data_IF_751531124524
#
_entry.id   IF_751531124524
#
_cell.length_a   1.000
_cell.length_b   1.000
_cell.length_c   1.000
_cell.angle_alpha   90.00
_cell.angle_beta   90.00
_cell.angle_gamma   90.00
#
_symmetry.space_group_name_H-M   'P 1'
#
loop_
_entity.id
_entity.type
_entity.pdbx_description
1 polymer ?
#
# COMPACT_ATOMS: atom_id res chain seq x y z
N UNK A 1 -7.75 -30.64 -12.57
CA UNK A 1 -8.35 -29.53 -12.86
C UNK A 1 -7.50 -28.57 -14.05
N UNK A 2 -8.13 -27.75 -14.32
CA UNK A 2 -7.74 -26.76 -15.50
C UNK A 2 -8.72 -25.73 -15.71
N UNK A 3 -7.74 -24.39 -15.76
CA UNK A 3 -8.61 -22.98 -16.54
C UNK A 3 -8.26 -22.45 -17.22
N UNK A 4 -8.23 -22.13 -18.55
CA UNK A 4 -7.34 -21.12 -19.42
C UNK A 4 -7.89 -20.06 -19.52
N UNK A 5 -7.60 -18.79 -19.78
CA UNK A 5 -7.62 -18.03 -19.85
C UNK A 5 -7.24 -17.38 -21.38
N UNK A 6 -7.50 -16.25 -21.86
CA UNK A 6 -6.22 -16.02 -23.14
C UNK A 6 -5.14 -16.02 -22.78
N UNK A 7 -4.13 -15.73 -21.42
CA UNK A 7 -3.39 -15.37 -21.41
C UNK A 7 -2.49 -16.10 -20.16
N UNK A 8 -3.55 -16.96 -19.26
CA UNK A 8 -3.08 -17.25 -18.40
C UNK A 8 -3.46 -18.68 -18.58
N UNK A 9 -2.92 -20.09 -18.08
CA UNK A 9 -3.52 -21.20 -17.90
C UNK A 9 -3.04 -22.10 -16.33
N UNK A 10 -3.90 -21.85 -15.65
CA UNK A 10 -3.18 -22.82 -14.43
C UNK A 10 -4.23 -24.50 -14.32
N UNK A 11 -3.53 -25.25 -13.97
CA UNK A 11 -3.64 -26.68 -13.80
C UNK A 11 -3.70 -27.08 -12.44
N UNK A 12 -4.39 -27.67 -11.38
CA UNK A 12 -4.69 -28.18 -10.37
C UNK A 12 -4.64 -29.26 -10.33
N UNK A 13 -3.80 -30.65 -9.61
CA UNK A 13 -3.69 -31.64 -9.40
C UNK A 13 -5.14 -32.38 -8.84
N UNK A 14 -5.39 -32.96 -8.02
CA UNK A 14 -6.31 -33.61 -7.27
C UNK A 14 -7.29 -32.67 -6.23
N UNK A 15 -6.98 -31.74 -6.16
CA UNK A 15 -7.32 -30.40 -4.78
C UNK A 15 -7.24 -28.95 -5.88
N UNK A 16 -8.30 -28.08 -5.50
CA UNK A 16 -8.12 -26.86 -5.37
C UNK A 16 -6.77 -26.27 -5.18
N UNK A 17 -6.63 -26.74 -3.89
CA UNK A 17 -5.05 -25.89 -3.20
C UNK A 17 -3.81 -26.36 -3.90
N UNK A 18 -3.42 -28.12 -4.72
CA UNK A 18 -2.39 -28.42 -5.03
C UNK A 18 -2.58 -27.44 -6.49
N UNK A 19 -1.66 -26.95 -7.05
CA UNK A 19 -1.47 -26.49 -8.35
C UNK A 19 -0.11 -26.76 -8.99
N UNK A 20 -0.50 -27.95 -9.82
CA UNK A 20 0.17 -28.29 -10.95
C UNK A 20 1.10 -27.71 -11.62
N UNK A 21 0.87 -26.62 -12.31
CA UNK A 21 1.21 -25.45 -13.24
C UNK A 21 0.68 -24.26 -13.00
N UNK A 22 1.59 -23.44 -13.23
CA UNK A 22 1.02 -22.30 -13.91
C UNK A 22 1.70 -21.73 -15.08
N UNK A 23 1.09 -21.25 -16.39
CA UNK A 23 1.54 -21.20 -17.70
C UNK A 23 1.11 -19.77 -18.51
N UNK A 24 2.01 -19.30 -18.97
CA UNK A 24 1.27 -17.94 -19.97
C UNK A 24 1.34 -19.09 -21.13
N UNK A 25 0.26 -18.58 -21.80
CA UNK A 25 0.26 -19.51 -23.38
C UNK A 25 0.70 -18.22 -24.24
N UNK A 26 1.10 -17.26 -24.26
CA UNK A 26 1.98 -16.48 -25.51
C UNK A 26 3.43 -16.31 -25.56
N UNK A 27 4.11 -16.65 -23.96
CA UNK A 27 5.22 -16.96 -24.17
C UNK A 27 5.96 -18.42 -24.21
N UNK A 28 4.41 -19.00 -23.83
CA UNK A 28 4.94 -20.86 -23.79
C UNK A 28 6.09 -21.40 -22.71
N UNK A 29 5.25 -20.18 -21.34
CA UNK A 29 6.70 -20.12 -19.88
C UNK A 29 5.78 -20.77 -19.22
N UNK A 30 6.46 -21.57 -18.60
CA UNK A 30 5.38 -21.97 -16.83
C UNK A 30 5.99 -21.24 -16.21
N UNK A 31 5.63 -20.40 -15.01
CA UNK A 31 6.10 -19.46 -14.21
C UNK A 31 6.15 -20.27 -12.59
N UNK A 32 5.09 -21.75 -12.10
CA UNK A 32 5.03 -21.79 -11.42
C UNK A 32 4.73 -23.37 -11.77
N UNK A 33 5.38 -24.32 -10.90
CA UNK A 33 5.78 -25.71 -11.32
C UNK A 33 5.41 -26.58 -9.70
N UNK A 34 4.65 -27.32 -9.22
CA UNK A 34 4.10 -27.71 -7.86
C UNK A 34 3.50 -26.48 -7.12
N UNK A 35 2.96 -25.44 -7.32
CA UNK A 35 2.72 -24.83 -6.17
C UNK A 35 2.16 -24.91 -5.51
N UNK A 36 1.55 -24.24 -3.84
CA UNK A 36 0.53 -24.65 -3.33
C UNK A 36 -0.29 -23.50 -3.21
N UNK A 37 -1.04 -23.22 -3.06
CA UNK A 37 -2.04 -22.26 -2.74
C UNK A 37 -3.03 -22.75 -1.17
N UNK A 38 -3.03 -21.95 -0.28
CA UNK A 38 -4.19 -21.82 0.99
C UNK A 38 -5.00 -20.52 1.11
N UNK A 39 -5.53 -20.81 1.85
CA UNK A 39 -6.29 -19.91 2.56
C UNK A 39 -6.64 -19.58 3.86
N UNK A 40 -6.60 -18.77 4.77
CA UNK A 40 -7.28 -18.51 6.09
C UNK A 40 -8.13 -17.59 6.46
N UNK A 41 -8.72 -17.67 7.62
CA UNK A 41 -9.35 -16.65 8.06
C UNK A 41 -8.82 -16.27 9.62
N UNK A 42 -8.95 -15.12 9.37
CA UNK A 42 -8.45 -14.09 10.96
C UNK A 42 -9.97 -13.45 11.59
N UNK A 43 -10.22 -13.63 12.67
CA UNK A 43 -11.20 -13.45 13.68
C UNK A 43 -10.25 -12.03 14.52
N UNK A 44 -11.25 -11.53 15.49
CA UNK A 44 -10.49 -10.67 16.43
C UNK A 44 -10.12 -11.72 17.77
N UNK A 45 -10.27 -12.63 17.45
CA UNK A 45 -9.68 -13.52 19.23
C UNK A 45 -8.90 -14.01 18.36
N UNK A 46 -8.55 -14.68 17.24
CA UNK A 46 -8.13 -15.45 16.56
C UNK A 46 -6.59 -15.04 15.66
N UNK A 47 -6.33 -13.62 16.39
CA UNK A 47 -5.00 -12.99 15.61
C UNK A 47 -3.78 -13.65 15.36
N UNK A 48 -3.51 -14.50 16.43
CA UNK A 48 -2.12 -15.22 16.20
C UNK A 48 -2.05 -16.55 15.70
N UNK A 49 -3.56 -16.88 15.77
CA UNK A 49 -3.67 -19.01 15.46
C UNK A 49 -4.80 -18.88 14.63
N UNK A 50 -4.53 -18.13 13.34
CA UNK A 50 -5.38 -18.04 12.30
C UNK A 50 -6.38 -19.67 12.06
N UNK A 51 -7.69 -19.34 11.59
CA UNK A 51 -8.31 -20.44 10.54
C UNK A 51 -7.98 -21.02 9.23
N UNK A 52 -7.28 -22.17 8.91
CA UNK A 52 -6.51 -22.46 7.70
C UNK A 52 -7.63 -23.50 6.92
N UNK A 53 -7.63 -22.95 5.84
CA UNK A 53 -8.94 -23.90 5.39
C UNK A 53 -8.56 -24.69 4.48
N UNK A 54 -8.38 -26.33 5.23
CA UNK A 54 -7.38 -27.26 4.50
C UNK A 54 -8.93 -28.03 4.01
N UNK A 55 -10.26 -28.42 4.68
CA UNK A 55 -10.98 -29.35 4.13
C UNK A 55 -11.37 -28.73 2.58
N UNK A 56 -11.84 -29.50 1.55
CA UNK A 56 -12.46 -29.34 0.87
C UNK A 56 -13.78 -29.85 0.41
N UNK A 57 -15.03 -29.37 0.37
CA UNK A 57 -16.02 -29.65 0.61
C UNK A 57 -16.68 -29.64 -0.74
N UNK A 58 -16.78 -29.18 -1.79
CA UNK A 58 -17.05 -28.82 -2.98
C UNK A 58 -16.49 -28.60 -3.84
N UNK A 59 -16.26 -28.82 -4.99
CA UNK A 59 -15.65 -28.48 -6.53
C UNK A 59 -16.74 -27.96 -7.39
N UNK A 60 -16.66 -27.37 -8.59
CA UNK A 60 -17.83 -27.35 -9.78
C UNK A 60 -16.48 -26.67 -10.89
N UNK A 61 -16.66 -27.28 -11.71
CA UNK A 61 -16.19 -26.77 -13.06
C UNK A 61 -16.98 -27.06 -13.88
N UNK A 62 -16.55 -25.36 -14.47
CA UNK A 62 -17.39 -24.54 -15.46
C UNK A 62 -16.54 -24.43 -16.60
N UNK A 63 -17.58 -24.16 -17.93
CA UNK A 63 -16.60 -23.36 -19.37
C UNK A 63 -16.07 -21.93 -18.23
N UNK A 64 -16.83 -21.30 -17.26
CA UNK A 64 -16.08 -19.96 -17.06
C UNK A 64 -15.33 -19.59 -16.11
N UNK A 65 -15.10 -21.06 -15.65
CA UNK A 65 -13.80 -21.45 -13.75
C UNK A 65 -14.33 -22.51 -13.24
N UNK A 66 -13.70 -22.09 -12.15
CA UNK A 66 -14.01 -23.14 -10.85
C UNK A 66 -14.60 -22.73 -9.79
N UNK A 67 -15.27 -23.26 -9.27
CA UNK A 67 -15.83 -22.55 -7.95
C UNK A 67 -15.62 -23.72 -7.12
N UNK A 68 -15.05 -23.50 -5.70
CA UNK A 68 -14.95 -24.76 -4.59
C UNK A 68 -15.52 -24.07 -3.26
N UNK A 69 -15.63 -24.71 -2.00
CA UNK A 69 -15.41 -24.33 -0.82
C UNK A 69 -14.44 -25.01 -0.25
N UNK A 70 -13.79 -24.07 0.73
CA UNK A 70 -13.12 -24.76 1.61
C UNK A 70 -13.37 -24.69 2.71
N UNK A 71 -12.68 -25.21 3.57
CA UNK A 71 -12.81 -25.04 5.36
C UNK A 71 -11.99 -25.29 6.03
N UNK A 72 -11.74 -25.10 7.25
CA UNK A 72 -11.49 -25.93 8.44
C UNK A 72 -11.67 -27.11 9.03
N UNK A 73 -11.08 -27.49 10.10
CA UNK A 73 -11.42 -28.96 10.21
C UNK A 73 -12.16 -29.04 11.24
N UNK A 74 -13.03 -27.94 12.17
CA UNK A 74 -13.97 -27.99 12.54
C UNK A 74 -15.05 -28.00 11.65
N UNK A 75 -15.09 -27.41 10.62
CA UNK A 75 -16.25 -26.75 9.78
C UNK A 75 -16.66 -26.12 9.73
N UNK A 76 -16.27 -24.90 10.59
CA UNK A 76 -17.73 -23.51 11.21
C UNK A 76 -16.80 -22.53 10.10
N UNK A 77 -15.56 -22.35 10.12
CA UNK A 77 -15.18 -21.51 9.50
C UNK A 77 -15.09 -21.91 7.69
N UNK A 78 -15.56 -21.41 6.98
CA UNK A 78 -15.73 -21.84 5.57
C UNK A 78 -15.72 -20.77 4.32
N UNK A 79 -15.17 -20.82 3.89
CA UNK A 79 -14.73 -20.00 2.75
C UNK A 79 -15.11 -20.21 1.00
N UNK A 80 -16.24 -19.77 0.47
CA UNK A 80 -16.58 -19.49 -0.93
C UNK A 80 -15.35 -19.15 -1.86
N UNK A 81 -14.59 -19.88 -2.91
CA UNK A 81 -13.77 -19.34 -3.84
C UNK A 81 -14.01 -19.64 -5.09
N UNK A 82 -14.58 -18.48 -6.09
CA UNK A 82 -14.71 -18.43 -7.73
C UNK A 82 -13.55 -18.31 -7.97
N UNK A 83 -12.84 -18.95 -9.02
CA UNK A 83 -11.69 -18.46 -9.92
C UNK A 83 -12.55 -18.50 -11.44
N UNK A 84 -12.35 -16.98 -12.04
CA UNK A 84 -13.43 -17.03 -13.21
C UNK A 84 -11.84 -16.49 -13.57
N UNK A 85 -12.25 -16.67 -14.97
CA UNK A 85 -11.67 -15.96 -16.23
C UNK A 85 -11.14 -14.60 -16.97
N UNK A 86 -10.36 -13.79 -16.63
CA UNK A 86 -10.44 -12.87 -17.41
C UNK A 86 -9.59 -12.67 -18.69
N UNK A 87 -9.41 -11.35 -19.75
CA UNK A 87 -8.78 -11.39 -21.02
C UNK A 87 -7.34 -11.59 -20.22
N UNK A 88 -6.70 -10.84 -19.41
CA UNK A 88 -5.17 -11.31 -18.82
C UNK A 88 -4.77 -12.35 -17.98
N UNK A 89 -5.85 -13.02 -17.85
CA UNK A 89 -5.69 -13.87 -16.78
C UNK A 89 -6.65 -14.52 -15.63
N UNK A 90 -6.63 -14.20 -14.40
CA UNK A 90 -7.79 -14.89 -13.43
C UNK A 90 -8.35 -13.78 -12.30
N UNK A 91 -9.20 -13.90 -12.18
CA UNK A 91 -10.02 -13.26 -11.14
C UNK A 91 -10.08 -14.47 -10.03
N UNK A 92 -9.97 -14.23 -8.92
CA UNK A 92 -10.32 -14.62 -7.57
C UNK A 92 -11.21 -13.56 -6.83
N UNK A 93 -12.89 -14.61 -6.64
CA UNK A 93 -13.75 -14.10 -5.94
C UNK A 93 -14.14 -14.99 -4.46
N UNK A 94 -14.06 -14.34 -3.01
CA UNK A 94 -14.19 -14.65 -1.88
C UNK A 94 -15.20 -14.76 -1.09
N UNK A 95 -15.54 -15.67 -0.75
CA UNK A 95 -16.96 -14.96 0.17
C UNK A 95 -17.00 -16.11 1.43
N UNK A 96 -16.04 -15.42 2.54
CA UNK A 96 -15.33 -16.00 3.86
C UNK A 96 -16.86 -16.01 4.90
N UNK A 97 -17.03 -16.98 5.78
CA UNK A 97 -17.86 -16.40 6.88
C UNK A 97 -17.44 -17.61 8.05
N UNK A 98 -18.09 -17.50 8.99
CA UNK A 98 -17.69 -18.12 10.68
C UNK A 98 -18.65 -17.67 11.68
N UNK A 99 -18.56 -18.32 12.67
CA UNK A 99 -19.03 -18.30 14.37
C UNK A 99 -19.24 -16.58 14.52
N UNK A 100 -18.22 -15.67 14.45
CA UNK A 100 -17.84 -14.74 14.93
C UNK A 100 -17.90 -13.71 13.81
N UNK A 101 -17.60 -12.23 13.80
CA UNK A 101 -17.32 -11.35 13.04
C UNK A 101 -15.76 -11.51 12.34
N UNK A 102 -15.89 -11.80 10.99
CA UNK A 102 -14.57 -12.22 10.12
C UNK A 102 -13.64 -10.67 9.85
N UNK A 103 -12.50 -10.76 10.54
CA UNK A 103 -11.63 -9.54 10.16
C UNK A 103 -10.39 -9.54 9.55
N UNK A 104 -10.19 -10.72 8.90
CA UNK A 104 -9.01 -10.75 7.69
C UNK A 104 -9.17 -12.41 7.03
N UNK A 105 -9.19 -12.07 5.38
CA UNK A 105 -8.99 -13.27 4.57
C UNK A 105 -8.05 -13.34 3.71
N UNK A 106 -6.91 -14.09 3.73
CA UNK A 106 -6.00 -14.18 3.28
C UNK A 106 -6.08 -15.59 2.31
N UNK A 107 -5.60 -15.19 0.84
CA UNK A 107 -4.63 -16.11 -0.27
C UNK A 107 -2.97 -16.22 -0.19
N UNK A 108 -2.73 -17.39 -0.04
CA UNK A 108 -1.12 -17.65 0.30
C UNK A 108 -1.41 -19.04 -1.47
N UNK A 109 -0.24 -17.90 -2.78
CA UNK A 109 0.23 -18.74 -3.58
C UNK A 109 1.92 -19.31 -3.04
N UNK A 110 2.25 -20.43 -3.33
CA UNK A 110 3.94 -20.31 -3.75
C UNK A 110 4.44 -20.95 -4.78
N UNK A 111 5.69 -21.30 -4.51
CA UNK A 111 6.33 -21.98 -5.91
C UNK A 111 6.44 -20.79 -7.17
N UNK A 112 6.51 -20.08 -6.89
CA UNK A 112 6.69 -18.91 -8.26
C UNK A 112 7.39 -18.77 -8.45
N UNK A 113 8.14 -18.66 -10.05
CA UNK A 113 9.77 -18.54 -10.35
C UNK A 113 9.73 -17.33 -10.91
N UNK A 114 9.62 -15.97 -10.09
CA UNK A 114 10.13 -15.15 -10.64
C UNK A 114 11.53 -14.89 -10.48
N UNK A 115 11.77 -13.49 -11.89
CA UNK A 115 13.28 -13.23 -11.59
C UNK A 115 13.25 -12.33 -9.99
N UNK A 116 12.27 -11.35 -9.78
CA UNK A 116 12.33 -10.35 -8.77
C UNK A 116 10.73 -10.06 -8.54
N UNK A 117 10.38 -9.76 -7.32
CA UNK A 117 8.84 -8.89 -6.89
C UNK A 117 9.13 -8.03 -6.84
N UNK A 118 8.38 -6.92 -7.64
CA UNK A 118 8.53 -5.41 -7.18
C UNK A 118 6.82 -5.10 -6.75
N UNK A 119 7.28 -4.43 -5.45
CA UNK A 119 5.97 -4.10 -4.56
C UNK A 119 6.19 -1.88 -4.97
N UNK A 120 5.05 -1.31 -4.86
CA UNK A 120 5.04 -0.18 -5.00
C UNK A 120 4.95 0.27 -3.54
N UNK A 121 5.80 -0.27 -2.65
CA UNK A 121 6.20 0.09 -0.95
C UNK A 121 6.86 1.15 -0.84
N UNK A 122 6.80 2.52 -0.08
CA UNK A 122 8.02 3.09 0.46
C UNK A 122 8.94 4.36 -0.83
N UNK A 123 8.29 4.25 -1.94
CA UNK A 123 9.05 4.32 -2.99
C UNK A 123 9.37 3.80 -3.95
N UNK A 124 8.85 2.54 -3.72
CA UNK A 124 9.22 1.71 -4.71
C UNK A 124 10.48 0.42 -4.37
N UNK A 125 9.93 -0.92 -4.31
CA UNK A 125 10.68 -1.81 -3.51
C UNK A 125 10.96 -3.07 -4.75
N UNK A 126 12.10 -3.57 -4.86
CA UNK A 126 12.55 -4.51 -5.89
C UNK A 126 12.87 -5.45 -4.91
N UNK A 127 12.17 -6.93 -4.80
CA UNK A 127 12.64 -8.17 -3.89
C UNK A 127 13.20 -9.02 -5.48
N UNK A 128 14.65 -9.02 -5.23
CA UNK A 128 15.27 -9.97 -5.67
C UNK A 128 15.23 -11.40 -5.80
N UNK A 129 15.51 -12.30 -6.48
CA UNK A 129 15.45 -13.71 -6.71
C UNK A 129 16.50 -14.14 -5.00
N UNK A 130 17.74 -13.48 -5.17
CA UNK A 130 18.54 -13.83 -4.48
C UNK A 130 18.22 -13.24 -2.75
N UNK A 131 16.85 -12.97 -2.43
CA UNK A 131 16.30 -12.62 -1.34
C UNK A 131 16.37 -14.20 -0.17
N UNK A 132 16.74 -14.07 0.79
CA UNK A 132 17.12 -14.90 1.80
C UNK A 132 15.87 -16.03 1.70
N UNK A 133 16.29 -17.58 1.82
CA UNK A 133 14.89 -18.65 1.98
C UNK A 133 14.52 -18.39 3.32
N UNK A 134 13.63 -18.26 3.49
CA UNK A 134 12.71 -18.37 4.94
C UNK A 134 12.27 -17.20 5.24
N UNK A 135 12.95 -16.14 4.70
CA UNK A 135 12.13 -14.69 4.64
C UNK A 135 10.96 -14.39 4.22
N UNK A 136 10.23 -13.26 4.94
CA UNK A 136 9.21 -12.96 4.87
C UNK A 136 8.71 -11.44 4.81
N UNK A 137 8.25 -10.46 3.86
CA UNK A 137 8.25 -9.11 3.92
C UNK A 137 6.46 -8.93 4.17
N UNK A 138 6.02 -7.77 5.01
CA UNK A 138 4.41 -7.92 5.10
C UNK A 138 4.48 -6.17 4.72
N UNK A 139 3.78 -6.07 3.94
CA UNK A 139 3.05 -4.17 3.85
C UNK A 139 1.40 -4.67 3.41
N UNK A 140 0.91 -3.11 4.39
CA UNK A 140 -0.26 -3.01 4.56
C UNK A 140 -0.71 -1.77 4.03
N UNK A 141 -1.90 -2.07 3.03
CA UNK A 141 -2.41 -0.56 2.52
C UNK A 141 -3.27 -0.21 3.22
N UNK A 142 -3.75 1.62 3.41
CA UNK A 142 -2.55 2.05 2.41
C UNK A 142 -1.67 2.86 2.89
N UNK A 143 -1.08 2.02 4.03
CA UNK A 143 -0.30 2.59 5.09
C UNK A 143 1.55 2.85 4.51
N UNK A 144 1.77 0.95 4.35
CA UNK A 144 3.27 0.61 3.97
C UNK A 144 3.32 0.87 2.18
N UNK A 145 2.08 -0.07 1.94
CA UNK A 145 1.63 -0.23 0.64
C UNK A 145 0.73 1.03 0.16
N UNK A 146 1.75 1.59 -1.33
CA UNK A 146 0.62 2.55 -2.13
C UNK A 146 -0.38 2.78 -2.59
N UNK A 147 -0.03 1.55 -3.77
CA UNK A 147 -0.92 1.45 -4.32
C UNK A 147 -1.13 -0.63 -4.58
N UNK A 148 -2.64 -0.98 -4.77
CA UNK A 148 -3.49 -2.34 -4.53
C UNK A 148 -2.67 -3.58 -5.11
N UNK A 149 -1.58 -3.02 -5.80
CA UNK A 149 -0.80 -4.38 -6.23
C UNK A 149 0.39 -4.68 -6.47
N UNK A 150 1.05 -6.08 -6.81
CA UNK A 150 2.56 -6.01 -6.91
C UNK A 150 2.76 -6.89 -8.60
N UNK A 151 3.97 -6.67 -8.39
CA UNK A 151 4.53 -7.40 -9.96
C UNK A 151 5.67 -8.47 -9.66
N UNK A 152 5.61 -9.92 -10.09
CA UNK A 152 6.23 -10.37 -10.43
C UNK A 152 6.92 -10.41 -11.69
N UNK A 153 8.12 -9.91 -11.80
CA UNK A 153 8.40 -9.89 -13.17
C UNK A 153 8.99 -11.37 -14.03
N UNK A 154 8.92 -11.68 -15.05
CA UNK A 154 9.52 -13.15 -15.71
C UNK A 154 10.06 -12.33 -17.10
N UNK A 155 11.01 -13.66 -17.42
CA UNK A 155 12.00 -13.01 -18.52
C UNK A 155 11.49 -12.42 -19.74
N UNK A 156 10.18 -12.71 -19.84
CA UNK A 156 9.14 -11.72 -20.71
C UNK A 156 7.73 -11.46 -20.85
N UNK A 157 7.76 -10.70 -19.46
CA UNK A 157 6.76 -10.39 -19.06
C UNK A 157 6.65 -9.89 -17.81
N UNK A 158 5.18 -9.92 -17.01
CA UNK A 158 4.86 -9.90 -15.49
C UNK A 158 3.87 -10.50 -15.41
N UNK A 159 3.47 -10.56 -14.19
CA UNK A 159 2.43 -11.58 -13.55
C UNK A 159 2.07 -10.19 -12.44
N UNK A 160 1.17 -9.23 -12.46
CA UNK A 160 0.31 -8.94 -11.66
C UNK A 160 -0.47 -9.37 -11.05
N UNK A 161 -0.63 -9.16 -9.37
CA UNK A 161 -1.65 -9.48 -8.39
C UNK A 161 -2.23 -8.01 -7.91
N UNK A 162 -3.43 -7.81 -8.49
CA UNK A 162 -3.92 -6.18 -8.44
C UNK A 162 -5.60 -6.12 -7.65
N UNK A 163 -5.91 -5.62 -7.04
CA UNK A 163 -7.10 -5.00 -6.78
C UNK A 163 -7.87 -3.84 -7.33
N UNK A 164 -9.14 -4.05 -7.76
CA UNK A 164 -10.38 -2.81 -8.15
C UNK A 164 -10.87 -2.00 -7.44
N UNK A 165 -10.40 -1.95 -6.24
CA UNK A 165 -10.88 -1.19 -5.29
C UNK A 165 -12.05 -0.05 -5.54
N UNK A 166 -13.03 0.84 -5.23
CA UNK A 166 -13.28 1.95 -5.78
C UNK A 166 -13.45 2.81 -4.28
N UNK A 167 -12.87 2.00 -3.05
CA UNK A 167 -12.33 2.34 -1.80
C UNK A 167 -11.27 2.33 -1.40
N UNK A 168 -10.67 2.60 -0.31
CA UNK A 168 -9.47 2.74 0.14
C UNK A 168 -9.57 1.60 1.21
N UNK A 169 -9.88 0.49 0.08
CA UNK A 169 -10.15 -0.74 1.26
C UNK A 169 -9.02 -1.51 1.48
N UNK A 170 -8.84 -2.03 3.01
CA UNK A 170 -7.76 -2.42 4.35
C UNK A 170 -6.90 -3.67 3.42
N UNK A 171 -5.53 -3.74 2.95
CA UNK A 171 -5.12 -4.83 2.39
C UNK A 171 -3.83 -5.24 2.83
N UNK A 172 -3.72 -6.58 2.80
CA UNK A 172 -2.56 -6.81 3.27
C UNK A 172 -1.52 -7.43 2.09
N UNK A 173 -0.28 -7.35 1.69
CA UNK A 173 0.77 -7.97 0.67
C UNK A 173 1.69 -8.92 1.66
N UNK A 174 2.00 -9.92 1.26
CA UNK A 174 3.37 -10.79 2.12
C UNK A 174 4.05 -11.09 0.80
N UNK A 175 5.48 -11.36 0.88
CA UNK A 175 6.22 -11.51 -0.32
C UNK A 175 7.16 -12.28 0.63
N UNK A 176 6.86 -13.57 0.39
CA UNK A 176 7.88 -14.85 1.23
C UNK A 176 8.80 -15.05 -0.04
N UNK A 177 9.93 -15.29 0.41
CA UNK A 177 10.76 -16.91 -0.16
C UNK A 177 11.37 -17.70 0.40
N UNK A 178 10.82 -19.27 -0.49
CA UNK A 178 11.35 -20.73 0.15
C UNK A 178 12.25 -20.94 -0.65
N UNK A 179 12.39 -22.31 -0.72
CA UNK A 179 13.56 -23.06 -1.52
C UNK A 179 12.62 -23.75 -3.32
N UNK A 180 11.38 -23.45 -3.01
CA UNK A 180 10.63 -23.62 -4.12
C UNK A 180 10.56 -22.03 -5.25
N UNK A 181 10.58 -21.34 -4.77
CA UNK A 181 10.37 -19.91 -5.61
C UNK A 181 10.17 -18.49 -4.40
N UNK A 182 9.19 -17.76 -5.02
CA UNK A 182 8.53 -16.77 -3.97
C UNK A 182 7.07 -17.24 -3.66
N UNK A 183 6.61 -16.91 -2.43
CA UNK A 183 5.06 -17.15 -2.75
C UNK A 183 4.84 -15.61 -2.42
N UNK A 184 3.71 -15.42 -2.71
CA UNK A 184 3.38 -14.05 -2.14
C UNK A 184 1.55 -14.81 -1.89
N UNK A 185 1.28 -13.70 -0.46
CA UNK A 185 -0.14 -13.61 0.61
C UNK A 185 -0.17 -12.69 -0.15
N UNK A 186 -2.02 -12.54 -0.66
CA UNK A 186 -3.18 -10.87 -0.72
C UNK A 186 -3.92 -11.50 0.56
N UNK A 187 -3.82 -10.38 1.14
CA UNK A 187 -5.15 -10.51 2.18
C UNK A 187 -5.99 -9.05 1.98
N UNK A 188 -7.30 -9.24 2.38
CA UNK A 188 -8.23 -8.21 2.48
C UNK A 188 -8.75 -8.15 4.17
N UNK A 189 -9.04 -6.92 4.50
CA UNK A 189 -9.13 -7.22 6.16
C UNK A 189 -10.63 -6.03 5.67
N UNK A 190 -10.95 -6.17 6.66
CA UNK A 190 -12.72 -5.46 7.23
C UNK A 190 -12.29 -4.21 7.70
N UNK A 191 -13.20 -3.80 7.58
CA UNK A 191 -13.02 -2.17 8.33
C UNK A 191 -13.41 -2.57 9.96
N UNK A 192 -12.95 -1.17 11.00
CA UNK A 192 -13.88 -1.30 11.95
C UNK A 192 -15.16 -0.76 11.99
N UNK A 193 -16.18 -0.76 13.03
CA UNK A 193 -16.11 -1.65 13.70
C UNK A 193 -16.81 -2.98 13.33
N UNK A 194 -16.06 -4.40 13.78
CA UNK A 194 -16.21 -5.61 13.02
C UNK A 194 -17.50 -5.97 13.58
N UNK A 195 -18.80 -6.43 12.41
CA UNK A 195 -19.87 -6.41 12.54
C UNK A 195 -20.68 -8.13 11.80
N UNK A 196 -19.74 -7.89 10.38
CA UNK A 196 -20.17 -9.02 10.11
C UNK A 196 -19.66 -10.41 10.53
N UNK A 197 -20.04 -11.39 10.12
CA UNK A 197 -19.77 -12.83 10.26
C UNK A 197 -19.24 -13.59 8.71
N UNK A 198 -19.94 -12.45 7.86
CA UNK A 198 -19.08 -12.97 6.23
C UNK A 198 -18.75 -11.87 5.93
N UNK A 199 -17.71 -12.14 5.37
CA UNK A 199 -16.60 -11.15 4.43
C UNK A 199 -16.55 -11.66 3.21
N UNK A 200 -16.16 -10.65 2.47
CA UNK A 200 -16.01 -10.62 0.81
C UNK A 200 -14.90 -9.68 0.62
N UNK A 201 -13.94 -10.57 -0.66
CA UNK A 201 -13.18 -9.54 -1.05
C UNK A 201 -12.83 -10.51 -2.75
N UNK A 202 -12.07 -9.73 -3.74
CA UNK A 202 -11.68 -9.73 -4.74
C UNK A 202 -10.53 -9.46 -5.33
N UNK A 203 -9.65 -10.32 -6.35
CA UNK A 203 -8.40 -9.58 -6.90
C UNK A 203 -8.20 -10.56 -8.24
N UNK A 204 -6.81 -9.97 -8.69
CA UNK A 204 -7.05 -10.47 -10.32
C UNK A 204 -5.46 -10.74 -9.96
N UNK A 205 -5.08 -11.80 -10.98
CA UNK A 205 -3.66 -12.51 -10.77
C UNK A 205 -3.78 -12.56 -12.68
N UNK A 206 -3.08 -11.85 -13.02
CA UNK A 206 -3.22 -11.57 -14.48
C UNK A 206 -1.77 -11.04 -15.36
N UNK A 207 -1.55 -11.63 -16.34
CA UNK A 207 -0.16 -11.18 -17.56
C UNK A 207 -0.54 -10.12 -18.31
N UNK A 208 0.87 -9.48 -18.15
CA UNK A 208 1.16 -8.47 -18.78
C UNK A 208 2.44 -8.25 -19.80
N UNK A 209 2.20 -8.07 -20.69
CA UNK A 209 3.33 -8.39 -22.06
C UNK A 209 4.34 -7.31 -21.93
N UNK A 210 5.44 -7.08 -21.70
CA UNK A 210 6.85 -5.98 -22.27
C UNK A 210 7.18 -5.96 -20.53
N UNK A 211 7.55 -4.73 -20.13
CA UNK A 211 8.29 -5.11 -18.47
C UNK A 211 7.29 -4.79 -17.44
N UNK A 212 7.55 -4.13 -16.87
CA UNK A 212 7.09 -4.03 -15.45
C UNK A 212 6.47 -2.92 -15.53
N UNK A 213 6.90 -1.35 -16.21
CA UNK A 213 6.27 -0.12 -17.00
C UNK A 213 4.37 -0.49 -17.01
N UNK A 214 4.64 -1.32 -18.44
CA UNK A 214 3.63 -1.69 -18.48
C UNK A 214 2.52 -2.35 -18.07
N UNK A 215 3.15 -3.06 -16.67
CA UNK A 215 2.09 -3.62 -15.27
C UNK A 215 1.97 -2.38 -14.82
N UNK A 216 2.48 -1.68 -14.19
CA UNK A 216 2.56 -0.22 -13.87
C UNK A 216 1.37 0.53 -14.62
N UNK A 217 2.00 0.62 -15.87
CA UNK A 217 0.79 1.67 -16.51
C UNK A 217 -0.91 0.69 -16.71
N UNK A 218 -0.95 -0.32 -16.71
CA UNK A 218 -1.91 -0.92 -16.53
C UNK A 218 -2.94 -0.98 -15.67
N UNK A 219 -2.14 -0.83 -14.22
CA UNK A 219 -3.25 -0.35 -12.93
C UNK A 219 -3.22 0.95 -12.63
N UNK A 220 -2.38 2.08 -13.33
CA UNK A 220 -2.61 3.26 -13.31
C UNK A 220 -3.68 3.67 -14.40
N UNK A 221 -4.08 3.51 -15.61
CA UNK A 221 -5.18 3.36 -16.42
C UNK A 221 -6.63 3.11 -15.62
N UNK A 222 -6.56 2.20 -15.32
CA UNK A 222 -7.65 1.68 -14.28
C UNK A 222 -7.51 2.81 -12.83
N UNK A 223 -6.67 3.28 -12.68
CA UNK A 223 -7.03 4.06 -11.43
C UNK A 223 -7.28 5.86 -11.85
N UNK A 224 -6.68 6.21 -12.68
CA UNK A 224 -7.09 7.28 -13.21
C UNK A 224 -8.62 7.21 -13.94
N UNK A 225 -9.29 6.29 -14.36
CA UNK A 225 -10.33 5.84 -15.21
C UNK A 225 -11.39 5.57 -13.78
N UNK A 226 -11.09 5.30 -13.04
CA UNK A 226 -12.08 4.35 -11.74
C UNK A 226 -12.08 6.00 -10.48
N UNK A 227 -11.41 6.91 -11.05
CA UNK A 227 -10.89 8.32 -9.35
C UNK A 227 -11.40 9.21 -10.58
N UNK A 228 -11.14 9.23 -11.93
CA UNK A 228 -11.21 10.42 -12.23
C UNK A 228 -9.97 11.62 -12.46
N UNK A 229 -8.98 10.61 -11.71
CA UNK A 229 -7.73 11.76 -11.60
C UNK A 229 -7.47 12.45 -12.74
N UNK A 230 -7.27 13.38 -12.37
CA UNK A 230 -6.29 14.40 -13.25
C UNK A 230 -4.81 14.35 -13.53
N UNK A 231 -4.28 14.96 -14.56
CA UNK A 231 -2.74 15.33 -14.07
C UNK A 231 -2.52 16.47 -13.33
N UNK A 232 -1.32 16.06 -13.07
CA UNK A 232 -0.82 17.49 -11.64
C UNK A 232 -1.44 18.90 -12.24
N UNK A 233 -1.02 19.16 -13.02
CA UNK A 233 -0.53 20.34 -14.18
C UNK A 233 -2.06 20.90 -14.41
N UNK A 234 -3.23 20.12 -14.44
CA UNK A 234 -4.47 20.39 -14.48
C UNK A 234 -5.21 20.80 -12.97
N UNK A 235 -5.08 20.50 -11.97
CA UNK A 235 -5.44 20.76 -10.40
C UNK A 235 -5.27 22.43 -10.40
N UNK A 236 -6.66 23.00 -9.79
CA UNK A 236 -6.86 24.17 -9.88
C UNK A 236 -6.15 24.65 -8.33
N UNK A 237 -6.37 23.53 -7.60
CA UNK A 237 -5.63 24.25 -5.97
C UNK A 237 -4.02 24.22 -6.19
N UNK A 238 -2.85 23.77 -7.51
CA UNK A 238 -2.11 23.71 -7.49
C UNK A 238 -1.51 25.40 -7.87
N UNK A 239 -1.09 26.24 -7.07
CA UNK A 239 -1.17 27.21 -7.26
C UNK A 239 0.58 27.21 -8.33
N UNK A 240 0.77 28.68 -9.18
CA UNK A 240 1.41 28.56 -10.07
C UNK A 240 3.13 28.66 -9.46
N UNK A 241 3.46 29.18 -8.30
CA UNK A 241 4.42 29.53 -8.20
C UNK A 241 5.53 27.60 -7.95
N UNK A 242 4.45 26.98 -7.21
CA UNK A 242 4.67 25.55 -6.85
C UNK A 242 5.74 24.72 -7.72
N UNK A 243 5.35 25.69 -9.35
CA UNK A 243 6.16 24.57 -10.53
C UNK A 243 7.58 24.86 -10.33
N UNK A 244 8.22 26.37 -9.59
CA UNK A 244 9.52 26.91 -9.72
C UNK A 244 10.12 25.72 -8.65
N UNK A 245 9.48 25.41 -7.39
CA UNK A 245 10.21 24.79 -6.45
C UNK A 245 10.81 23.69 -6.73
N UNK A 246 12.36 23.55 -6.71
CA UNK A 246 13.16 22.71 -6.62
C UNK A 246 13.75 21.85 -5.75
N UNK A 247 14.08 22.86 -4.13
CA UNK A 247 14.30 22.47 -3.13
C UNK A 247 13.36 22.93 -1.83
N UNK A 248 13.50 22.02 -0.63
CA UNK A 248 13.55 21.74 0.54
C UNK A 248 14.32 22.50 1.62
N UNK A 249 13.82 23.72 2.19
CA UNK A 249 14.67 23.98 3.02
C UNK A 249 13.93 23.58 4.44
N UNK A 250 14.69 23.16 5.51
CA UNK A 250 13.96 22.46 6.36
C UNK A 250 14.48 23.15 7.81
N UNK A 251 14.25 23.93 8.05
CA UNK A 251 15.01 24.55 9.37
C UNK A 251 13.60 23.98 10.56
N UNK A 252 14.72 24.12 11.46
CA UNK A 252 14.12 23.20 12.83
C UNK A 252 13.84 24.31 13.94
N UNK A 253 12.35 24.36 14.84
CA UNK A 253 12.05 25.74 15.43
C UNK A 253 12.68 24.58 16.75
N UNK A 254 11.41 24.40 17.78
CA UNK A 254 11.82 23.07 18.94
C UNK A 254 11.58 21.55 18.71
N UNK A 255 11.85 20.98 19.47
CA UNK A 255 11.74 19.84 20.23
C UNK A 255 10.31 19.94 20.86
N UNK A 256 9.86 18.88 21.44
CA UNK A 256 8.99 18.67 22.33
C UNK A 256 9.40 18.76 23.69
N UNK A 257 9.13 19.47 24.40
CA UNK A 257 10.15 20.03 25.54
C UNK A 257 11.62 20.38 26.19
N UNK A 258 11.85 20.41 24.97
CA UNK A 258 12.97 20.75 24.83
C UNK A 258 13.61 22.34 24.19
N UNK A 259 14.74 22.79 24.65
CA UNK A 259 15.48 24.09 24.24
C UNK A 259 15.33 24.32 22.58
N UNK A 260 14.89 25.25 22.23
CA UNK A 260 14.49 25.47 20.69
C UNK A 260 16.15 25.53 19.85
N UNK A 261 15.66 24.78 19.13
CA UNK A 261 17.09 24.42 17.94
C UNK A 261 17.60 25.73 17.48
N UNK A 262 16.06 26.28 17.05
CA UNK A 262 16.60 27.55 16.25
C UNK A 262 15.32 28.62 16.63
N UNK A 263 15.86 30.01 17.68
CA UNK A 263 14.81 30.91 17.34
C UNK A 263 14.15 31.62 15.94
N UNK A 264 12.75 32.11 15.79
CA UNK A 264 12.45 32.55 14.66
C UNK A 264 13.28 33.70 13.81
N UNK A 265 14.11 34.71 14.74
CA UNK A 265 15.03 35.64 14.03
C UNK A 265 16.25 34.85 13.69
N UNK A 266 16.70 33.85 14.31
CA UNK A 266 17.71 32.66 14.15
C UNK A 266 17.83 32.05 12.55
N UNK A 267 16.37 31.98 12.11
CA UNK A 267 15.78 31.06 11.28
C UNK A 267 15.68 32.46 10.15
N UNK A 268 15.30 33.04 10.53
CA UNK A 268 15.33 35.07 9.57
C UNK A 268 17.16 35.05 9.15
N UNK A 269 18.03 34.83 9.73
CA UNK A 269 19.52 34.94 9.99
C UNK A 269 20.01 34.46 8.57
N UNK A 270 19.33 32.82 8.83
CA UNK A 270 19.59 31.75 8.32
C UNK A 270 19.57 31.70 6.47
N UNK A 271 18.41 32.26 6.47
CA UNK A 271 17.42 32.64 5.01
C UNK A 271 18.14 33.43 4.52
N UNK A 272 18.69 34.81 5.27
CA UNK A 272 19.55 35.76 4.37
C UNK A 272 21.05 34.96 3.64
N UNK A 273 21.32 33.92 4.60
CA UNK A 273 22.97 33.59 4.27
C UNK A 273 22.24 32.52 2.96
N UNK A 274 21.38 31.52 2.97
CA UNK A 274 20.62 30.41 2.48
C UNK A 274 20.23 30.98 0.91
N UNK A 275 20.52 32.32 0.58
CA UNK A 275 20.09 33.30 -0.63
C UNK A 275 21.20 32.81 -1.29
N UNK A 276 22.26 33.39 -0.47
CA UNK A 276 23.82 33.20 -1.67
C UNK A 276 23.69 31.86 -1.83
N UNK A 277 23.53 30.82 -1.78
CA UNK A 277 23.50 29.35 -2.30
C UNK A 277 22.04 28.97 -3.36
N UNK A 278 20.62 29.50 -2.98
CA UNK A 278 19.96 29.05 -3.91
C UNK A 278 18.99 30.08 -3.91
N UNK A 279 18.26 30.44 -4.90
CA UNK A 279 16.93 30.64 -5.36
C UNK A 279 15.75 30.90 -4.33
N UNK A 280 15.33 32.00 -3.60
CA UNK A 280 14.34 32.05 -2.95
C UNK A 280 13.34 31.42 -3.64
N UNK A 281 12.94 32.17 -4.67
CA UNK A 281 11.86 31.60 -5.67
C UNK A 281 11.67 30.40 -5.65
N UNK A 282 12.65 29.53 -5.58
CA UNK A 282 12.87 27.88 -6.24
C UNK A 282 13.06 27.38 -4.93
N UNK A 283 12.67 27.37 -4.04
CA UNK A 283 12.80 27.02 -2.19
C UNK A 283 11.68 26.83 -1.66
N UNK A 284 11.12 25.97 -1.20
CA UNK A 284 9.83 26.03 0.29
C UNK A 284 10.77 25.50 1.27
N UNK A 285 10.09 26.66 1.91
CA UNK A 285 11.30 26.71 3.65
C UNK A 285 9.86 25.51 4.53
N UNK A 286 10.03 24.76 4.71
CA UNK A 286 9.58 24.12 5.23
C UNK A 286 9.47 23.86 7.64
N UNK A 287 8.81 24.97 8.01
CA UNK A 287 9.34 25.23 9.29
C UNK A 287 8.67 24.12 10.46
N UNK A 288 9.25 22.75 10.53
CA UNK A 288 9.11 21.91 11.57
C UNK A 288 9.26 22.32 12.87
N UNK A 289 8.83 22.04 14.04
CA UNK A 289 8.72 22.45 15.25
C UNK A 289 8.59 23.93 15.72
N UNK A 290 7.79 25.18 14.35
CA UNK A 290 6.59 25.90 14.59
C UNK A 290 6.34 26.19 15.80
N UNK A 291 5.54 25.53 16.60
CA UNK A 291 4.45 25.52 17.15
C UNK A 291 4.52 25.33 18.74
N UNK A 292 4.26 25.92 19.75
CA UNK A 292 3.82 25.78 20.92
C UNK A 292 4.13 24.50 21.48
N UNK A 293 5.41 24.26 22.55
CA UNK A 293 5.86 23.17 23.15
C UNK A 293 6.73 22.46 22.13
N UNK A 294 6.86 22.79 21.07
CA UNK A 294 7.59 22.35 19.81
C UNK A 294 6.87 21.01 18.60
N UNK A 295 7.56 20.64 17.90
CA UNK A 295 7.01 19.15 17.41
C UNK A 295 5.59 18.66 18.10
N UNK A 296 4.73 17.86 17.17
CA UNK A 296 3.94 17.09 17.67
C UNK A 296 3.56 17.64 19.11
N UNK A 297 3.24 18.78 19.47
CA UNK A 297 2.16 18.87 20.50
C UNK A 297 1.02 20.01 20.27
N UNK A 298 0.19 20.24 20.93
CA UNK A 298 -0.90 21.35 21.12
C UNK A 298 -1.63 20.33 19.85
N UNK A 299 -1.53 19.95 19.01
CA UNK A 299 -2.63 19.10 17.76
C UNK A 299 -3.99 19.42 18.32
N UNK A 300 -4.90 19.87 17.58
CA UNK A 300 -4.84 20.79 16.11
C UNK A 300 -5.04 22.00 16.12
N UNK A 301 -4.62 22.84 17.99
CA UNK A 301 -4.56 24.06 17.86
C UNK A 301 -2.70 24.61 17.45
N UNK A 302 -2.28 25.05 16.57
CA UNK A 302 -1.02 25.04 16.17
C UNK A 302 -0.74 26.73 16.81
N UNK A 303 -0.73 27.05 17.62
CA UNK A 303 0.37 28.44 18.02
C UNK A 303 1.94 28.89 17.73
N UNK A 304 2.28 29.86 17.30
CA UNK A 304 3.63 29.98 17.47
C UNK A 304 4.41 29.74 18.75
N UNK A 305 5.27 28.79 18.41
CA UNK A 305 6.34 29.23 20.18
C UNK A 305 7.28 30.45 20.42
N UNK A 306 6.60 30.37 22.07
CA UNK A 306 7.24 31.75 22.67
C UNK A 306 8.63 31.82 22.69
N UNK A 307 8.79 30.08 23.40
CA UNK A 307 10.36 29.54 23.27
C UNK A 307 11.27 29.82 22.10
N UNK A 308 10.55 29.99 21.00
CA UNK A 308 11.45 30.64 19.36
C UNK A 308 10.94 32.11 19.34
N UNK A 309 10.46 32.86 20.28
CA UNK A 309 10.43 34.26 20.27
C UNK A 309 8.90 35.17 20.05
N UNK A 310 8.32 33.85 19.92
CA UNK A 310 6.35 33.99 20.14
C UNK A 310 5.87 34.26 18.85
N UNK A 311 4.86 35.07 18.61
CA UNK A 311 4.23 35.54 17.88
C UNK A 311 4.70 36.85 16.41
N UNK A 312 5.27 37.43 17.37
CA UNK A 312 5.81 38.63 16.26
C UNK A 312 6.38 38.67 16.09
N UNK A 313 7.57 37.96 16.50
CA UNK A 313 8.98 37.74 15.81
C UNK A 313 8.67 35.99 14.62
N UNK A 314 7.65 35.15 15.12
CA UNK A 314 7.49 34.14 13.86
C UNK A 314 6.84 34.80 12.59
N UNK A 315 6.23 36.08 12.51
CA UNK A 315 5.37 36.64 12.18
C UNK A 315 6.42 37.65 11.49
N UNK A 316 7.38 38.14 11.87
CA UNK A 316 8.38 38.92 11.02
C UNK A 316 9.47 37.80 10.08
N UNK A 317 9.44 36.56 10.85
CA UNK A 317 9.85 35.47 9.62
C UNK A 317 9.32 35.56 8.74
N UNK A 318 8.06 35.26 8.68
CA UNK A 318 7.44 35.00 7.53
C UNK A 318 7.35 36.22 6.54
N UNK A 319 7.20 37.35 7.15
CA UNK A 319 6.89 38.69 6.18
C UNK A 319 8.54 38.43 5.24
N UNK A 320 9.96 38.81 5.96
CA UNK A 320 11.09 38.58 5.51
C UNK A 320 11.40 37.85 4.93
N UNK A 321 10.97 36.65 4.66
CA UNK A 321 11.02 35.17 3.73
C UNK A 321 10.01 35.27 2.95
N UNK A 322 9.24 35.58 2.46
CA UNK A 322 8.38 36.16 1.76
C UNK A 322 8.86 37.33 0.73
N UNK A 323 9.40 38.75 1.48
CA UNK A 323 10.12 39.72 0.92
C UNK A 323 10.92 39.09 0.40
N UNK A 324 11.79 38.01 0.58
CA UNK A 324 13.49 37.49 -0.07
C UNK A 324 12.82 36.20 -1.14
N UNK A 325 11.34 36.16 -1.24
CA UNK A 325 10.85 35.35 -2.85
C UNK A 325 10.49 34.21 -2.01
N UNK A 326 10.98 33.39 -1.01
CA UNK A 326 10.67 32.25 -0.37
C UNK A 326 8.96 31.98 0.03
N UNK A 327 9.06 30.96 -0.24
CA UNK A 327 7.32 30.18 0.15
C UNK A 327 7.25 29.26 1.73
N UNK A 328 6.66 29.74 2.64
CA UNK A 328 6.61 29.41 3.67
C UNK A 328 5.86 27.78 3.93
N UNK A 329 5.88 26.75 4.25
CA UNK A 329 4.79 25.71 4.55
C UNK A 329 5.12 25.60 6.29
N UNK A 330 4.32 25.53 7.36
CA UNK A 330 4.15 25.15 8.42
C UNK A 330 4.20 23.47 8.78
N UNK A 331 4.73 22.99 9.79
CA UNK A 331 4.29 21.66 10.46
C UNK A 331 3.16 21.21 10.77
N UNK A 332 1.76 21.23 10.23
CA UNK A 332 0.62 20.07 10.98
C UNK A 332 0.70 19.51 10.76
N UNK A 333 -0.16 18.68 12.04
CA UNK A 333 -0.96 16.86 11.63
C UNK A 333 -2.05 17.41 11.94
N UNK A 334 -3.34 17.13 10.85
CA UNK A 334 -4.62 17.33 10.69
C UNK A 334 -5.20 15.82 11.45
N UNK A 335 -4.59 14.89 11.78
CA UNK A 335 -4.89 13.73 12.18
C UNK A 335 -4.37 13.27 14.02
N UNK A 336 -3.98 14.46 14.54
CA UNK A 336 -3.52 14.21 15.61
C UNK A 336 -4.53 15.23 16.75
N UNK A 337 -5.06 14.55 17.62
CA UNK A 337 -5.45 15.44 18.76
C UNK A 337 -4.83 14.87 20.27
N UNK A 338 -3.54 15.74 21.06
CA UNK A 338 -2.84 15.77 22.18
C UNK A 338 -3.67 15.82 22.86
N UNK A 339 -3.58 14.81 24.14
CA UNK A 339 -3.97 14.36 24.97
C UNK A 339 -4.18 15.70 26.07
N UNK A 340 -3.37 16.53 26.18
CA UNK A 340 -3.28 18.55 27.34
C UNK A 340 -4.18 18.78 26.59
N UNK A 341 -5.23 18.62 25.28
CA UNK A 341 -5.98 19.71 24.42
C UNK A 341 -7.03 19.60 25.24
N UNK A 342 -7.69 20.82 25.39
CA UNK A 342 -8.73 21.57 25.87
C UNK A 342 -10.32 20.72 25.41
N UNK A 343 -9.86 19.81 24.60
CA UNK A 343 -11.22 19.54 23.78
C UNK A 343 -11.06 17.98 24.05
N UNK A 344 -9.88 17.46 24.48
CA UNK A 344 -10.09 15.77 24.90
C UNK A 344 -9.97 15.86 26.52
N UNK A 345 -9.63 16.60 26.94
CA UNK A 345 -9.93 16.78 28.67
C UNK A 345 -11.88 17.39 28.77
#
# INVERSE_FOLDING_TARGET
MKITSEKIEIKFKDSPLDVERLFIIANNETFCSNGEQSFLIRTVKSLSDPFLLTEITFVELSDDGIAFQASDESGLYKLNCSIGKTKRGLKYSIEAEGPEPVWLVEWKLSGLNFEKVLVPALGGQALENSMPPGSTLSYKYPFWWNAQFAIGELKNGCIILDAKDSAPELKLLRVSKDEKGFGLTYGAEAPAPLSSNKFKAEWYFEFVEGDWKNAVDYHRVWLESNFDLKPFKENPLFPEWMNKINFVLEPWGARKNAKPFHTFKQITERLYEFKKFHNPENTLVYLAGFAENGIDSHAPDYNPSEQCGGKEEFKKLVDEAHSLGYKIMIHTNVLALTFGHKIYE
#
